data_IF_511679062016
#
_entry.id   IF_511679062016
#
_cell.length_a   1.000
_cell.length_b   1.000
_cell.length_c   1.000
_cell.angle_alpha   90.00
_cell.angle_beta   90.00
_cell.angle_gamma   90.00
#
_symmetry.space_group_name_H-M   'P 1'
#
loop_
_entity.id
_entity.type
_entity.pdbx_description
1 polymer ?
#
# COMPACT_ATOMS: atom_id res chain seq x y z
N UNK A 1 -3.64 -21.65 14.88
CA UNK A 1 -3.24 -20.57 13.61
C UNK A 1 -4.07 -20.26 13.31
N UNK A 2 -4.35 -18.48 13.26
CA UNK A 2 -4.95 -17.97 12.56
C UNK A 2 -4.38 -17.67 11.57
N UNK A 3 -5.35 -17.84 10.57
CA UNK A 3 -4.13 -17.92 9.02
C UNK A 3 -5.38 -16.29 8.70
N UNK A 4 -4.71 -14.97 9.76
CA UNK A 4 -5.12 -13.90 9.02
C UNK A 4 -4.22 -13.30 7.48
N UNK A 5 -4.64 -14.19 6.32
CA UNK A 5 -4.52 -13.48 5.05
C UNK A 5 -5.29 -12.22 4.91
N UNK A 6 -4.68 -11.26 5.86
CA UNK A 6 -5.54 -10.02 5.25
C UNK A 6 -4.55 -9.55 3.69
N UNK A 7 -6.06 -10.35 2.87
CA UNK A 7 -6.14 -9.35 1.65
C UNK A 7 -6.15 -8.13 1.10
N UNK A 8 -6.36 -7.29 2.42
CA UNK A 8 -6.83 -5.91 2.34
C UNK A 8 -5.64 -5.42 2.93
N UNK A 9 -5.54 -3.57 2.42
CA UNK A 9 -4.27 -3.33 2.83
C UNK A 9 -5.08 -2.45 4.29
N UNK A 10 -4.23 -2.24 5.48
CA UNK A 10 -5.05 -1.59 6.86
C UNK A 10 -5.20 -0.15 6.51
N UNK A 11 -6.00 0.76 7.51
CA UNK A 11 -6.50 1.71 7.41
C UNK A 11 -5.07 2.78 6.95
N UNK A 12 -4.30 1.98 7.48
CA UNK A 12 -2.63 2.66 8.06
C UNK A 12 -2.01 2.70 6.80
N UNK A 13 -1.91 1.52 6.47
CA UNK A 13 -1.09 1.16 5.15
C UNK A 13 -1.44 1.92 4.16
N UNK A 14 -3.19 2.14 3.48
CA UNK A 14 -3.60 3.16 2.68
C UNK A 14 -2.86 4.71 2.79
N UNK A 15 -3.31 5.39 4.50
CA UNK A 15 -2.50 6.61 4.67
C UNK A 15 -1.35 6.64 4.10
N UNK A 16 -0.67 5.85 4.29
CA UNK A 16 1.18 5.88 3.93
C UNK A 16 1.23 5.57 2.45
N UNK A 17 0.18 4.92 1.55
CA UNK A 17 0.27 5.07 0.05
C UNK A 17 -0.10 6.51 -0.40
N UNK A 18 -1.34 7.34 0.45
CA UNK A 18 -2.12 8.69 0.02
C UNK A 18 -1.01 9.49 0.32
N UNK A 19 0.31 9.65 1.45
CA UNK A 19 0.87 10.47 1.79
C UNK A 19 1.86 10.07 0.64
N UNK A 20 2.88 9.33 0.70
CA UNK A 20 3.42 8.90 -0.15
C UNK A 20 3.00 9.68 -2.20
N UNK A 21 2.09 9.56 -2.40
CA UNK A 21 1.78 10.04 -3.72
C UNK A 21 1.24 11.55 -3.38
N UNK A 22 1.36 12.02 -2.72
CA UNK A 22 1.04 13.74 -2.11
C UNK A 22 2.35 13.89 -2.39
N UNK A 23 3.33 13.20 -1.80
CA UNK A 23 4.78 13.55 -1.74
C UNK A 23 5.93 13.10 -2.84
N UNK A 24 4.78 12.93 -4.05
CA UNK A 24 5.68 12.35 -5.08
C UNK A 24 6.72 10.95 -5.00
N UNK A 25 6.49 10.44 -3.97
CA UNK A 25 7.46 9.23 -4.00
C UNK A 25 6.68 8.37 -4.53
N UNK A 26 7.80 7.17 -5.29
CA UNK A 26 7.23 5.94 -6.62
C UNK A 26 6.49 5.58 -5.86
N UNK A 27 5.75 4.33 -6.49
CA UNK A 27 4.99 3.04 -6.08
C UNK A 27 5.56 2.25 -5.39
N UNK A 28 7.07 2.18 -6.07
CA UNK A 28 7.84 0.91 -5.67
C UNK A 28 8.49 1.43 -3.81
N UNK A 29 8.74 2.71 -3.99
CA UNK A 29 9.73 3.41 -2.54
C UNK A 29 8.87 3.07 -1.88
N UNK A 30 6.86 3.32 -1.70
CA UNK A 30 6.51 3.06 -1.01
C UNK A 30 5.58 1.76 -0.73
N UNK A 31 5.76 0.66 -1.79
CA UNK A 31 5.59 -0.46 -1.74
C UNK A 31 7.31 -1.12 -0.55
N UNK A 32 7.72 -0.65 -0.68
CA UNK A 32 9.42 -1.03 0.29
C UNK A 32 9.06 -0.59 1.45
N UNK A 33 8.30 0.63 1.35
CA UNK A 33 7.91 1.17 2.95
C UNK A 33 7.42 0.69 3.54
N UNK A 34 6.15 -0.03 3.11
CA UNK A 34 5.20 -0.92 3.85
C UNK A 34 5.96 -2.32 3.61
N UNK A 35 7.08 -2.98 2.78
CA UNK A 35 6.78 -4.55 3.02
C UNK A 35 5.73 -4.59 2.24
N UNK A 36 5.34 -4.59 1.06
CA UNK A 36 4.35 -4.78 0.56
C UNK A 36 4.24 -5.07 -1.11
N UNK A 37 3.83 -5.42 -1.95
CA UNK A 37 3.81 -5.89 -3.24
C UNK A 37 3.50 -4.81 -4.14
N UNK A 38 3.93 -4.37 -5.15
CA UNK A 38 4.11 -3.37 -6.11
C UNK A 38 2.29 -3.27 -6.13
N UNK A 39 1.85 -4.47 -7.10
CA UNK A 39 0.70 -4.71 -7.52
C UNK A 39 -0.32 -4.38 -6.57
N UNK A 40 -0.44 -4.23 -4.99
CA UNK A 40 -1.15 -4.34 -3.74
C UNK A 40 -1.50 -2.47 -4.30
N UNK A 41 -0.43 -2.25 -4.28
CA UNK A 41 -0.35 -0.56 -4.00
C UNK A 41 -0.91 -0.06 -5.02
N UNK A 42 -0.74 -0.43 -6.26
CA UNK A 42 -1.45 -0.15 -7.83
C UNK A 42 -2.55 -0.12 -7.95
N UNK A 43 -3.10 -1.32 -7.09
CA UNK A 43 -4.54 -1.70 -7.17
C UNK A 43 -5.28 -0.52 -6.26
N UNK A 44 -4.74 -0.52 -5.12
CA UNK A 44 -5.13 0.52 -4.29
C UNK A 44 -5.25 2.08 -4.54
N UNK A 45 -4.01 2.65 -5.73
CA UNK A 45 -4.20 3.49 -6.58
C UNK A 45 -4.90 3.49 -7.34
N UNK A 46 -5.78 2.76 -8.37
CA UNK A 46 -6.70 2.47 -8.96
C UNK A 46 -7.93 2.67 -9.01
N UNK A 47 -8.32 2.12 -7.41
CA UNK A 47 -9.09 2.20 -6.80
C UNK A 47 -9.93 3.61 -6.03
N UNK A 48 -8.41 4.14 -5.95
CA UNK A 48 -9.14 5.75 -4.76
C UNK A 48 -9.60 6.59 -5.84
#
# INVERSE_FOLDING_TARGET
MTTNKNKHLTLEERRIILTGIKNNSTKTAIAKTLGKNKSTIDKEIKKS
#
